data_IF_351912400226
#
_entry.id   IF_351912400226
#
_cell.length_a   1.000
_cell.length_b   1.000
_cell.length_c   1.000
_cell.angle_alpha   90.00
_cell.angle_beta   90.00
_cell.angle_gamma   90.00
#
_symmetry.space_group_name_H-M   'P 1'
#
loop_
_entity.id
_entity.type
_entity.pdbx_description
1 polymer ?
#
# COMPACT_ATOMS: atom_id res chain seq x y z
N UNK A 1 -15.31 26.01 -8.02
CA UNK A 1 -14.23 24.36 -8.15
C UNK A 1 -14.82 23.84 -6.50
N UNK A 2 -15.31 22.76 -6.17
CA UNK A 2 -15.29 22.11 -5.13
C UNK A 2 -14.58 21.04 -5.16
N UNK A 3 -13.39 21.28 -4.24
CA UNK A 3 -12.46 20.44 -4.17
C UNK A 3 -13.03 19.13 -3.28
N UNK A 4 -12.94 17.71 -4.23
CA UNK A 4 -13.81 16.72 -3.68
C UNK A 4 -12.48 15.96 -2.56
N UNK A 5 -12.29 15.37 -1.14
CA UNK A 5 -11.60 14.61 -0.35
C UNK A 5 -12.14 13.51 -0.84
N UNK A 6 -11.56 12.20 -0.81
CA UNK A 6 -11.02 11.37 -1.05
C UNK A 6 -10.20 10.41 -0.10
N UNK A 7 -11.00 9.53 0.80
CA UNK A 7 -10.18 8.27 1.77
C UNK A 7 -8.81 8.11 0.94
N UNK A 8 -8.18 7.57 1.35
CA UNK A 8 -7.29 6.91 0.10
C UNK A 8 -7.45 5.93 -0.47
N UNK A 9 -8.15 4.90 0.13
CA UNK A 9 -8.63 3.62 -0.63
C UNK A 9 -9.72 4.09 -1.67
N UNK A 10 -10.86 5.42 -1.08
CA UNK A 10 -11.91 5.35 -2.52
C UNK A 10 -10.99 5.94 -3.66
N UNK A 11 -9.58 6.78 -3.32
CA UNK A 11 -8.98 7.27 -4.26
C UNK A 11 -8.31 6.38 -5.22
N UNK A 12 -7.75 5.49 -4.91
CA UNK A 12 -7.03 4.14 -6.04
C UNK A 12 -8.32 3.46 -6.36
N UNK A 13 -9.47 3.28 -5.68
CA UNK A 13 -10.37 2.59 -6.61
C UNK A 13 -11.05 3.30 -7.65
N UNK A 14 -10.83 4.79 -7.50
CA UNK A 14 -11.58 5.71 -8.35
C UNK A 14 -10.50 5.42 -9.40
N UNK A 15 -9.53 5.30 -9.02
CA UNK A 15 -8.39 5.76 -9.91
C UNK A 15 -8.07 4.31 -11.14
N UNK A 16 -8.01 3.06 -10.35
CA UNK A 16 -8.30 2.00 -10.95
C UNK A 16 -9.20 1.97 -12.34
N UNK A 17 -10.40 2.49 -11.40
CA UNK A 17 -11.62 1.60 -12.47
C UNK A 17 -11.35 2.65 -13.46
N UNK A 18 -10.80 4.26 -13.37
CA UNK A 18 -10.43 5.48 -14.34
C UNK A 18 -9.87 4.96 -15.32
N UNK A 19 -8.69 4.55 -14.83
CA UNK A 19 -7.10 4.26 -15.90
C UNK A 19 -7.73 3.00 -16.23
N UNK A 20 -8.57 1.94 -15.93
CA UNK A 20 -8.41 0.33 -16.64
C UNK A 20 -6.98 0.00 -15.62
N UNK A 21 -6.48 0.36 -14.83
CA UNK A 21 -4.39 -0.32 -14.52
C UNK A 21 -5.11 -0.57 -12.82
N UNK A 22 -4.63 -1.79 -12.50
CA UNK A 22 -4.32 -2.12 -11.14
C UNK A 22 -3.40 -0.55 -10.67
N UNK A 23 -3.70 -0.56 -9.40
CA UNK A 23 -3.09 0.25 -8.69
C UNK A 23 -2.78 0.54 -7.31
N UNK A 24 -1.65 0.11 -6.75
CA UNK A 24 -1.34 0.02 -5.21
C UNK A 24 -0.72 1.03 -4.60
N UNK A 25 -1.13 1.56 -3.63
CA UNK A 25 -0.88 2.80 -2.79
C UNK A 25 -0.15 1.78 -1.41
N UNK A 26 0.86 2.72 -1.23
CA UNK A 26 1.67 2.30 -0.06
C UNK A 26 1.74 3.63 0.92
N UNK A 27 1.49 3.96 2.08
CA UNK A 27 1.91 4.91 3.02
C UNK A 27 2.31 4.20 4.22
N UNK A 28 3.85 5.07 4.36
CA UNK A 28 3.67 4.32 6.08
C UNK A 28 3.92 6.37 7.13
N UNK A 29 3.40 5.96 8.06
CA UNK A 29 2.97 6.98 8.89
C UNK A 29 4.51 8.00 9.08
N UNK A 30 4.18 9.20 9.48
CA UNK A 30 5.05 10.54 9.76
C UNK A 30 6.27 10.32 9.16
N UNK A 31 7.03 10.20 8.25
CA UNK A 31 8.50 9.82 7.57
C UNK A 31 9.44 10.61 8.16
N UNK A 32 9.59 11.37 9.41
CA UNK A 32 10.55 12.38 10.12
C UNK A 32 10.94 11.27 11.08
N UNK A 33 11.72 10.21 11.06
CA UNK A 33 12.83 9.68 11.78
C UNK A 33 12.72 8.18 12.31
N UNK A 34 11.79 7.48 10.81
CA UNK A 34 12.30 6.23 10.79
C UNK A 34 13.55 5.69 10.24
N UNK A 35 14.34 5.97 11.27
CA UNK A 35 15.85 5.44 10.68
C UNK A 35 15.38 3.62 10.94
N UNK A 36 14.98 3.11 10.29
CA UNK A 36 14.31 1.68 10.15
C UNK A 36 15.02 0.75 9.32
N UNK A 37 16.20 -0.06 10.16
CA UNK A 37 16.56 -1.13 8.88
C UNK A 37 16.18 -1.61 8.12
N UNK A 38 14.54 -1.44 8.14
CA UNK A 38 13.40 -2.26 7.80
C UNK A 38 12.44 -1.67 6.65
N UNK A 39 12.56 -0.98 6.12
CA UNK A 39 12.21 -0.77 4.61
C UNK A 39 12.90 -1.75 3.31
N UNK A 40 14.12 -2.09 3.58
CA UNK A 40 14.60 -3.03 2.53
C UNK A 40 14.03 -4.61 2.73
N UNK A 41 13.23 -5.15 3.65
CA UNK A 41 11.88 -5.78 4.18
C UNK A 41 11.07 -5.87 3.27
N UNK A 42 10.93 -4.41 3.17
CA UNK A 42 9.28 -4.55 1.90
C UNK A 42 9.89 -4.92 0.46
N UNK A 43 9.46 -6.46 0.61
CA UNK A 43 9.88 -7.28 -0.96
C UNK A 43 8.63 -7.35 -1.76
N UNK A 44 8.47 -7.47 -3.15
CA UNK A 44 7.83 -7.42 -4.51
C UNK A 44 7.19 -5.82 -4.44
N UNK A 45 7.68 -4.75 -4.13
CA UNK A 45 7.82 -3.55 -4.49
C UNK A 45 9.05 -3.04 -5.20
N UNK A 46 8.94 -2.29 -6.30
CA UNK A 46 10.60 -1.69 -7.20
C UNK A 46 11.67 -0.96 -6.27
N UNK A 47 12.49 -0.55 -6.01
CA UNK A 47 13.77 -0.24 -5.29
C UNK A 47 13.37 1.33 -5.61
N UNK A 48 13.29 2.29 -6.39
CA UNK A 48 12.41 3.54 -7.10
C UNK A 48 11.72 3.86 -6.17
N UNK A 49 10.48 2.89 -5.93
CA UNK A 49 9.62 3.05 -5.37
C UNK A 49 9.50 2.88 -3.44
N UNK A 50 10.55 1.97 -3.41
CA UNK A 50 11.34 2.46 -1.54
C UNK A 50 11.49 3.40 -1.82
N UNK A 51 12.21 4.12 -2.28
CA UNK A 51 13.05 5.07 -2.23
C UNK A 51 12.38 6.32 -2.20
N UNK A 52 11.01 6.24 -3.10
CA UNK A 52 9.68 7.39 -2.90
C UNK A 52 8.82 7.17 -1.79
N UNK A 53 8.81 6.12 -1.49
CA UNK A 53 8.04 5.70 0.13
C UNK A 53 8.87 6.16 1.37
N UNK A 54 10.31 5.96 1.32
CA UNK A 54 11.35 6.21 1.93
C UNK A 54 11.43 8.36 2.95
N UNK A 55 11.39 8.46 1.00
CA UNK A 55 11.24 10.10 1.11
C UNK A 55 10.33 10.53 1.64
N UNK A 56 8.96 10.04 0.95
CA UNK A 56 7.58 11.00 1.53
C UNK A 56 6.36 10.08 2.17
N UNK A 57 6.71 9.33 2.34
CA UNK A 57 6.20 8.09 3.32
C UNK A 57 4.81 7.95 2.13
N UNK A 58 4.66 8.18 1.20
CA UNK A 58 3.20 7.62 0.19
C UNK A 58 4.20 7.32 -1.19
N UNK A 59 3.56 6.20 -1.47
CA UNK A 59 4.45 5.73 -2.80
C UNK A 59 3.04 5.14 -3.87
N UNK A 60 3.14 5.00 -5.24
CA UNK A 60 1.88 4.96 -5.82
C UNK A 60 2.70 3.75 -7.22
N UNK A 61 2.36 2.58 -7.33
CA UNK A 61 2.57 1.40 -8.07
C UNK A 61 1.74 1.48 -8.91
N UNK A 62 1.60 1.03 -10.58
CA UNK A 62 0.88 0.64 -11.61
C UNK A 62 1.25 -0.95 -12.04
N UNK A 63 0.39 -1.56 -12.20
CA UNK A 63 0.41 -3.15 -12.66
C UNK A 63 -0.49 -3.14 -14.05
N UNK A 64 0.28 -3.56 -15.12
CA UNK A 64 -0.27 -3.81 -16.31
C UNK A 64 -1.23 -5.04 -16.54
N UNK A 65 -1.66 -5.84 -15.35
CA UNK A 65 -2.08 -7.11 -14.92
C UNK A 65 -2.79 -6.62 -13.50
N UNK A 66 -3.90 -7.00 -13.30
CA UNK A 66 -4.66 -7.68 -11.97
C UNK A 66 -3.59 -9.00 -11.38
N UNK A 67 -3.49 -9.94 -12.18
CA UNK A 67 -2.45 -11.30 -11.66
C UNK A 67 -1.03 -10.23 -10.70
N UNK A 68 -0.86 -9.73 -11.39
CA UNK A 68 0.73 -9.22 -11.01
C UNK A 68 0.58 -8.46 -10.20
N UNK A 69 -0.41 -7.44 -9.83
CA UNK A 69 -1.00 -6.73 -8.68
C UNK A 69 -1.13 -7.02 -7.13
N UNK A 70 -2.12 -8.33 -7.83
CA UNK A 70 -2.47 -9.26 -6.38
C UNK A 70 -1.38 -10.04 -6.20
N UNK A 71 -0.11 -10.60 -6.95
CA UNK A 71 0.73 -11.24 -6.78
C UNK A 71 2.08 -10.39 -5.55
N UNK A 72 2.11 -8.93 -6.11
CA UNK A 72 2.75 -7.91 -5.41
C UNK A 72 2.43 -7.42 -4.13
N UNK A 73 0.86 -7.33 -4.23
CA UNK A 73 0.21 -7.29 -2.83
C UNK A 73 0.17 -8.16 -2.25
N UNK A 74 0.43 -9.55 -2.35
CA UNK A 74 0.43 -10.94 -1.37
C UNK A 74 1.88 -11.55 -0.66
N UNK A 75 2.63 -11.05 -1.62
CA UNK A 75 4.21 -11.47 -1.10
C UNK A 75 4.27 -9.84 -0.29
N UNK A 76 3.91 -8.73 -0.69
CA UNK A 76 4.20 -7.24 0.56
C UNK A 76 3.77 -8.18 1.65
N UNK A 77 2.15 -8.32 1.70
CA UNK A 77 1.56 -8.57 2.85
C UNK A 77 2.09 -9.88 3.74
N UNK A 78 2.69 -11.35 2.84
CA UNK A 78 3.21 -12.05 3.79
C UNK A 78 4.82 -12.17 3.70
N UNK A 79 5.45 -11.11 3.38
CA UNK A 79 6.69 -10.70 4.20
C UNK A 79 6.53 -9.74 4.82
N UNK A 80 5.60 -9.11 5.15
CA UNK A 80 5.51 -7.96 6.10
C UNK A 80 5.57 -8.05 7.45
N UNK A 81 6.95 -7.53 8.23
CA UNK A 81 7.49 -7.87 10.10
C UNK A 81 5.89 -8.45 10.57
N UNK A 82 5.68 -9.06 11.30
CA UNK A 82 4.21 -9.32 12.90
C UNK A 82 4.75 -7.65 13.35
N UNK A 83 3.28 -7.94 13.87
CA UNK A 83 3.16 -6.70 15.03
C UNK A 83 4.27 -7.00 16.54
N UNK A 84 5.14 -6.21 16.42
CA UNK A 84 6.00 -6.05 17.88
C UNK A 84 7.54 -6.24 17.11
N UNK A 85 7.65 -6.85 15.67
CA UNK A 85 9.02 -6.82 14.99
C UNK A 85 9.08 -5.25 14.38
N UNK A 86 8.05 -4.82 14.11
CA UNK A 86 8.58 -3.39 13.40
C UNK A 86 7.59 -2.14 13.91
N UNK A 87 8.46 -0.95 14.15
CA UNK A 87 8.17 0.22 14.57
C UNK A 87 7.18 0.92 13.24
N UNK A 88 7.46 0.18 12.21
CA UNK A 88 6.99 1.21 10.81
C UNK A 88 5.34 0.88 10.86
N UNK A 89 4.62 1.68 10.45
CA UNK A 89 3.21 1.64 9.97
C UNK A 89 3.28 1.42 8.73
N UNK A 90 2.49 0.31 7.96
CA UNK A 90 2.18 0.33 6.82
C UNK A 90 0.92 0.58 6.51
N UNK A 91 0.11 1.29 5.61
CA UNK A 91 -1.18 0.90 4.97
C UNK A 91 -0.82 0.57 3.36
N UNK A 92 -1.38 -0.32 2.92
CA UNK A 92 -1.12 -0.83 1.60
C UNK A 92 -2.42 -0.93 1.01
N UNK A 93 -2.98 -0.11 0.01
CA UNK A 93 -4.12 -0.49 -0.44
C UNK A 93 -4.21 -0.55 -1.72
N UNK A 94 -5.11 -1.80 -2.98
CA UNK A 94 -4.57 -2.10 -4.11
C UNK A 94 -6.44 -1.87 -4.34
N UNK A 95 -6.06 -1.14 -5.85
CA UNK A 95 -7.68 -0.95 -6.54
C UNK A 95 -7.54 -1.73 -7.84
N UNK A 96 -8.53 -2.77 -7.96
CA UNK A 96 -8.58 -3.34 -9.29
C UNK A 96 -9.28 -2.39 -10.30
N UNK A 97 -8.91 -2.98 -11.37
CA UNK A 97 -10.35 -2.02 -12.38
C UNK A 97 -12.02 -2.42 -12.23
N UNK A 98 -11.75 -3.99 -12.13
CA UNK A 98 -13.23 -4.30 -11.53
C UNK A 98 -14.07 -3.70 -10.48
N UNK A 99 -13.18 -2.56 -9.51
CA UNK A 99 -13.92 -1.89 -8.47
C UNK A 99 -13.52 -2.87 -7.43
N UNK A 100 -12.96 -3.76 -7.37
CA UNK A 100 -12.43 -4.49 -6.10
C UNK A 100 -10.86 -4.11 -5.32
N UNK A 101 -11.46 -3.32 -3.94
CA UNK A 101 -10.12 -3.04 -3.55
C UNK A 101 -9.76 -3.92 -2.32
N UNK A 102 -8.77 -4.07 -1.99
CA UNK A 102 -7.96 -4.83 -1.27
C UNK A 102 -7.08 -3.95 -0.09
N UNK A 103 -7.13 -4.20 1.20
CA UNK A 103 -6.67 -3.42 1.98
C UNK A 103 -5.58 -4.24 3.17
N UNK A 104 -4.62 -3.86 3.35
CA UNK A 104 -3.71 -4.03 4.48
C UNK A 104 -2.79 -2.94 5.08
N UNK A 105 -3.34 -2.97 6.76
CA UNK A 105 -3.01 -1.94 7.00
C UNK A 105 -2.43 -2.65 8.64
N UNK A 106 -0.88 -2.42 8.81
CA UNK A 106 -0.47 -2.77 10.19
C UNK A 106 0.14 -1.04 10.64
N UNK A 107 -0.17 -0.65 12.36
CA UNK A 107 -0.09 -0.14 12.80
C UNK A 107 0.47 -0.60 14.05
N UNK A 108 1.62 -0.19 14.67
CA UNK A 108 2.06 -0.73 15.97
C UNK A 108 1.32 -0.48 17.30
N UNK A 109 0.42 -1.56 17.99
CA UNK A 109 -0.12 -1.30 19.02
C UNK A 109 -1.35 -1.18 18.63
N UNK A 110 -2.40 -0.86 17.55
CA UNK A 110 -3.28 -1.08 17.15
C UNK A 110 -3.87 -2.35 16.10
N UNK A 111 -4.59 -3.06 16.60
CA UNK A 111 -4.87 -4.47 15.36
C UNK A 111 -6.50 -3.67 14.44
N UNK A 112 -6.07 -3.15 13.14
CA UNK A 112 -6.97 -3.27 12.31
C UNK A 112 -7.19 -4.34 11.31
N UNK A 113 -8.39 -4.95 11.56
CA UNK A 113 -9.00 -6.08 11.27
C UNK A 113 -8.95 -5.86 9.41
N UNK A 114 -8.04 -6.83 8.58
CA UNK A 114 -8.30 -7.40 7.31
C UNK A 114 -10.20 -7.63 6.96
N UNK A 115 -9.70 -7.05 5.83
CA UNK A 115 -10.93 -7.21 4.81
C UNK A 115 -10.26 -7.83 3.50
N UNK A 116 -10.02 -8.71 3.12
CA UNK A 116 -9.69 -9.53 1.83
C UNK A 116 -11.25 -9.84 0.71
N UNK A 117 -11.35 -9.13 0.20
CA UNK A 117 -12.34 -9.35 -0.39
C UNK A 117 -12.34 -10.88 -1.07
N UNK A 118 -13.06 -11.87 -1.29
CA UNK A 118 -13.35 -12.68 -2.28
C UNK A 118 -13.74 -12.70 -3.12
#
# INVERSE_FOLDING_TARGET
>A
MTARFYTGPAFVETLAAKTRTAVLMLQTGDAIGASSSRFQDITGVPDDVRAELYDTGLAFVTFDTAAEANAAFDTLVANWPQQGQTTLPLTAVLGLPDRRTREFQQIPGHERTFKIAA
#
